data_IF_281403431811
#
_entry.id   IF_281403431811
#
_cell.length_a   1.000
_cell.length_b   1.000
_cell.length_c   1.000
_cell.angle_alpha   90.00
_cell.angle_beta   90.00
_cell.angle_gamma   90.00
#
_symmetry.space_group_name_H-M   'P 1'
#
loop_
_entity.id
_entity.type
_entity.pdbx_description
1 polymer ?
#
# COMPACT_ATOMS: atom_id res chain seq x y z
N UNK A 1 18.30 14.60 18.88
CA UNK A 1 16.94 14.19 18.14
C UNK A 1 17.37 12.22 17.94
N UNK A 2 16.11 11.71 18.27
CA UNK A 2 16.35 10.04 17.87
C UNK A 2 16.16 9.99 16.77
N UNK A 3 17.16 8.71 16.64
CA UNK A 3 16.77 7.96 15.02
C UNK A 3 16.51 7.15 14.84
N UNK A 4 15.53 6.63 14.01
CA UNK A 4 15.47 5.22 14.07
C UNK A 4 15.40 5.19 12.27
N UNK A 5 16.33 4.19 11.38
CA UNK A 5 16.60 3.18 10.44
C UNK A 5 15.08 2.78 9.86
N UNK A 6 15.26 2.74 8.76
CA UNK A 6 14.17 2.12 7.81
C UNK A 6 14.41 1.52 6.65
N UNK A 7 14.03 0.46 5.96
CA UNK A 7 14.50 0.10 4.62
C UNK A 7 12.80 -0.08 4.23
N UNK A 8 12.91 0.23 2.99
CA UNK A 8 11.61 -0.60 2.33
C UNK A 8 11.70 -1.04 1.17
N UNK A 9 10.85 -2.18 1.15
CA UNK A 9 11.22 -2.71 -0.61
C UNK A 9 10.41 -1.73 -1.22
N UNK A 10 8.76 -1.31 -0.81
CA UNK A 10 8.01 -0.81 -2.25
C UNK A 10 7.82 0.79 -2.10
N UNK A 11 7.68 1.11 -3.43
CA UNK A 11 7.45 2.64 -3.37
C UNK A 11 6.64 3.32 -2.63
N UNK A 12 4.80 2.42 -2.36
CA UNK A 12 3.97 2.74 -1.98
C UNK A 12 4.19 2.94 -0.16
N UNK A 13 4.87 2.12 0.46
CA UNK A 13 5.39 1.84 1.77
C UNK A 13 6.25 3.49 2.21
N UNK A 14 7.43 3.52 0.63
CA UNK A 14 8.25 4.31 1.00
C UNK A 14 7.20 6.26 0.67
N UNK A 15 6.22 5.98 -0.01
CA UNK A 15 5.90 6.79 0.21
C UNK A 15 4.60 7.32 1.80
N UNK A 16 4.69 6.09 2.09
CA UNK A 16 3.68 6.65 3.76
C UNK A 16 4.82 7.18 5.05
N UNK A 17 5.96 6.30 4.80
CA UNK A 17 6.91 6.62 5.36
C UNK A 17 7.41 8.33 5.17
N UNK A 18 7.61 8.76 3.73
CA UNK A 18 8.17 9.88 3.72
C UNK A 18 6.65 11.25 4.96
N UNK A 19 5.47 10.70 4.38
CA UNK A 19 4.67 11.64 5.01
C UNK A 19 4.79 11.15 6.56
N UNK A 20 4.81 10.58 7.14
CA UNK A 20 5.52 9.81 8.51
C UNK A 20 6.26 10.87 9.08
N UNK A 21 7.24 11.01 8.03
CA UNK A 21 8.36 11.65 8.65
C UNK A 21 8.28 13.11 8.89
N UNK A 22 7.37 13.91 8.16
CA UNK A 22 7.04 15.06 8.20
C UNK A 22 6.32 15.48 9.56
N UNK A 23 5.65 14.60 10.03
CA UNK A 23 4.45 14.62 11.27
C UNK A 23 5.46 14.30 12.53
N UNK A 24 6.69 13.59 12.37
CA UNK A 24 7.66 12.95 13.54
C UNK A 24 7.89 14.50 14.26
N UNK A 25 7.96 15.11 15.34
CA UNK A 25 9.02 15.90 16.00
C UNK A 25 9.76 15.40 16.72
N UNK A 26 10.84 15.80 16.88
CA UNK A 26 11.61 14.94 17.31
C UNK A 26 12.67 13.70 17.47
N UNK A 27 12.25 13.45 15.91
CA UNK A 27 12.64 11.97 15.69
C UNK A 27 13.06 12.31 14.59
N UNK A 28 13.95 11.47 13.84
CA UNK A 28 14.91 11.67 12.51
C UNK A 28 14.68 9.95 11.84
N UNK A 29 14.59 10.51 11.03
CA UNK A 29 14.48 9.14 10.00
C UNK A 29 15.52 9.17 8.98
N UNK A 30 16.30 7.85 9.32
CA UNK A 30 17.44 7.61 8.16
C UNK A 30 16.02 6.75 6.99
N UNK A 31 16.04 6.66 5.91
CA UNK A 31 15.21 5.95 5.02
C UNK A 31 16.22 5.66 3.47
N UNK A 32 15.81 4.15 3.43
CA UNK A 32 16.12 3.69 2.04
C UNK A 32 15.74 3.14 1.48
N UNK A 33 14.95 2.81 0.41
CA UNK A 33 14.31 2.34 -0.61
C UNK A 33 15.40 1.03 -1.51
N UNK A 34 14.79 0.09 -1.93
CA UNK A 34 15.53 -0.37 -2.98
C UNK A 34 16.36 0.08 -3.96
N UNK A 35 15.53 1.18 -4.76
CA UNK A 35 16.23 2.28 -5.58
C UNK A 35 17.53 3.33 -5.22
N UNK A 36 17.67 2.88 -3.41
CA UNK A 36 18.68 3.90 -3.13
C UNK A 36 20.00 3.09 -2.73
N UNK A 37 19.73 1.47 -2.75
CA UNK A 37 21.01 0.57 -2.13
C UNK A 37 21.40 0.00 -3.65
N UNK A 38 22.15 0.67 -4.49
CA UNK A 38 22.43 -0.40 -6.05
C UNK A 38 23.80 -1.20 -5.56
N UNK A 39 24.63 -0.51 -4.67
CA UNK A 39 25.56 -1.67 -4.55
C UNK A 39 26.31 -1.93 -2.92
N UNK A 40 27.21 -2.60 -2.53
CA UNK A 40 27.96 -2.99 -0.95
C UNK A 40 27.91 -1.31 -0.79
N UNK A 41 28.14 -0.05 -1.27
CA UNK A 41 28.92 0.90 -0.74
C UNK A 41 27.88 1.63 0.11
N UNK A 42 26.49 1.80 -0.44
CA UNK A 42 25.38 2.50 -0.28
C UNK A 42 24.76 1.37 0.72
N UNK A 43 25.17 0.17 0.96
CA UNK A 43 24.37 -0.86 2.33
C UNK A 43 25.21 0.03 3.14
N UNK A 44 26.68 0.09 3.37
CA UNK A 44 27.67 0.43 4.22
C UNK A 44 27.15 1.85 4.42
N UNK A 45 26.84 2.78 3.91
CA UNK A 45 26.57 3.77 4.22
C UNK A 45 25.35 4.03 5.14
N UNK A 46 24.39 2.98 4.56
CA UNK A 46 22.85 3.35 5.30
C UNK A 46 22.88 2.60 6.81
N UNK A 47 24.45 1.52 7.27
CA UNK A 47 24.30 0.91 8.37
C UNK A 47 25.26 1.90 9.01
N UNK A 48 25.84 2.50 8.56
CA UNK A 48 27.31 3.50 9.30
C UNK A 48 26.34 4.78 9.62
N UNK A 49 24.89 5.65 8.67
CA UNK A 49 23.81 6.39 9.19
C UNK A 49 22.62 6.20 10.46
N UNK A 50 23.01 4.67 10.65
CA UNK A 50 22.01 3.91 11.56
C UNK A 50 22.90 3.57 12.76
N UNK A 51 24.03 3.43 12.78
CA UNK A 51 25.06 3.13 14.25
C UNK A 51 24.54 3.32 15.48
N UNK A 52 23.86 4.84 15.82
CA UNK A 52 23.41 5.22 17.00
C UNK A 52 21.96 5.18 16.73
N UNK A 53 21.53 4.59 16.00
CA UNK A 53 19.95 4.70 16.10
C UNK A 53 19.13 3.90 17.14
N UNK A 54 17.90 4.23 17.70
CA UNK A 54 17.21 4.03 18.71
C UNK A 54 16.62 2.93 18.61
N UNK A 55 16.51 2.12 16.94
CA UNK A 55 15.91 1.02 16.47
C UNK A 55 16.19 1.03 14.72
N UNK A 56 16.35 -0.22 13.89
CA UNK A 56 16.13 -0.13 12.50
C UNK A 56 15.16 -1.20 12.71
N UNK A 57 14.17 -0.80 11.05
CA UNK A 57 13.64 -1.71 10.92
C UNK A 57 13.54 -1.92 9.12
N UNK A 58 13.85 -3.37 9.00
CA UNK A 58 14.39 -3.88 7.42
C UNK A 58 12.51 -4.61 6.90
N UNK A 59 11.87 -3.47 6.09
CA UNK A 59 10.59 -3.87 6.22
C UNK A 59 10.86 -4.32 4.72
N UNK A 60 10.69 -5.79 4.13
CA UNK A 60 10.94 -6.69 2.91
C UNK A 60 9.96 -6.62 2.33
N UNK A 61 9.48 -7.10 1.30
CA UNK A 61 8.64 -7.47 0.23
C UNK A 61 8.67 -8.99 -0.45
N UNK A 62 8.58 -9.88 0.12
CA UNK A 62 8.71 -11.29 -0.23
C UNK A 62 10.12 -11.65 1.22
N UNK A 63 11.41 -12.09 0.49
CA UNK A 63 12.85 -12.66 1.52
C UNK A 63 13.71 -11.78 1.46
N UNK A 64 14.91 -12.05 2.27
CA UNK A 64 15.68 -11.49 2.12
C UNK A 64 16.54 -10.85 1.11
N UNK A 65 16.34 -11.64 -0.37
CA UNK A 65 16.31 -11.05 -1.39
C UNK A 65 16.06 -9.87 -2.28
N UNK A 66 15.27 -8.98 -1.42
CA UNK A 66 14.32 -7.73 -1.27
C UNK A 66 15.12 -6.84 -1.11
N UNK A 67 16.40 -6.86 -0.30
CA UNK A 67 17.25 -6.03 0.14
C UNK A 67 18.31 -6.06 -0.94
N UNK A 68 19.00 -5.70 -1.40
CA UNK A 68 20.45 -5.55 -1.46
C UNK A 68 21.62 -5.68 -0.07
N UNK A 69 22.45 -6.63 -0.24
CA UNK A 69 23.16 -6.74 0.98
C UNK A 69 22.66 -6.90 2.46
N UNK A 70 21.58 -7.63 2.20
CA UNK A 70 20.37 -8.00 3.70
C UNK A 70 21.63 -8.53 4.96
N UNK A 71 22.05 -9.98 4.14
CA UNK A 71 23.31 -10.14 5.77
C UNK A 71 24.23 -9.33 6.07
N UNK A 72 25.18 -8.49 5.10
CA UNK A 72 25.83 -7.49 5.75
C UNK A 72 24.92 -6.70 6.98
N UNK A 73 24.00 -5.89 6.21
CA UNK A 73 23.30 -5.06 7.37
C UNK A 73 23.01 -5.69 8.40
N UNK A 74 22.18 -6.92 8.23
CA UNK A 74 21.74 -7.65 9.73
C UNK A 74 23.32 -7.91 10.94
N UNK A 75 24.02 -8.44 10.50
CA UNK A 75 25.02 -8.72 10.83
C UNK A 75 25.90 -7.29 11.20
N UNK A 76 25.87 -6.40 10.71
CA UNK A 76 26.56 -5.46 10.83
C UNK A 76 25.63 -4.80 12.44
N UNK A 77 25.09 -4.48 12.00
CA UNK A 77 23.52 -3.79 13.18
C UNK A 77 23.73 -4.90 13.90
N UNK A 78 23.64 -6.16 14.62
CA UNK A 78 23.76 -6.63 15.63
C UNK A 78 25.27 -6.59 16.22
N UNK A 79 26.30 -6.75 15.52
CA UNK A 79 27.62 -6.34 16.38
C UNK A 79 27.40 -5.24 16.84
N UNK A 80 26.67 -4.26 16.64
CA UNK A 80 26.74 -2.52 16.62
C UNK A 80 25.90 -2.46 17.96
N UNK A 81 24.75 -3.66 18.43
CA UNK A 81 23.80 -3.70 19.55
C UNK A 81 22.53 -2.84 18.89
N UNK A 82 22.29 -2.57 17.60
CA UNK A 82 21.41 -1.63 16.99
C UNK A 82 19.82 -2.54 17.64
N UNK A 83 18.99 -1.99 17.95
CA UNK A 83 17.46 -2.71 18.49
C UNK A 83 17.39 -3.20 16.69
N UNK A 84 17.26 -4.31 16.25
CA UNK A 84 16.81 -4.52 14.89
C UNK A 84 15.46 -5.66 14.51
N UNK A 85 14.63 -4.69 13.68
CA UNK A 85 13.33 -5.63 13.20
C UNK A 85 13.37 -6.20 11.61
N UNK A 86 12.88 -7.40 11.45
CA UNK A 86 12.82 -7.69 10.09
C UNK A 86 11.55 -7.94 10.35
N UNK A 87 10.55 -7.57 8.93
CA UNK A 87 9.07 -8.07 8.71
C UNK A 87 9.38 -8.35 6.97
N UNK A 88 9.19 -8.94 6.80
CA UNK A 88 8.45 -9.49 5.34
C UNK A 88 7.28 -9.58 5.15
N UNK A 89 6.65 -10.30 4.05
CA UNK A 89 5.50 -10.78 3.16
C UNK A 89 5.42 -12.50 3.58
N UNK A 90 4.52 -12.83 4.24
CA UNK A 90 4.03 -14.52 4.60
C UNK A 90 4.98 -14.97 5.44
N UNK A 91 4.98 -16.36 5.37
CA UNK A 91 5.09 -17.19 6.62
C UNK A 91 6.61 -17.61 6.74
N UNK A 92 7.32 -17.05 5.40
CA UNK A 92 8.56 -17.47 5.43
C UNK A 92 9.75 -16.70 6.01
N UNK A 93 9.93 -15.93 6.98
CA UNK A 93 9.95 -15.08 7.52
C UNK A 93 10.94 -15.14 9.02
N UNK A 94 12.28 -14.81 8.75
CA UNK A 94 13.32 -14.58 9.87
C UNK A 94 12.83 -13.71 10.88
N UNK A 95 12.23 -14.37 11.78
CA UNK A 95 11.67 -13.73 13.06
C UNK A 95 13.25 -14.12 13.82
N UNK A 96 14.24 -14.71 13.91
CA UNK A 96 15.29 -14.94 13.98
C UNK A 96 16.63 -14.00 14.19
N UNK A 97 15.95 -13.51 13.10
CA UNK A 97 17.03 -11.82 12.68
C UNK A 97 16.35 -10.42 13.76
N UNK A 98 15.28 -10.35 14.08
CA UNK A 98 14.57 -9.99 15.04
C UNK A 98 15.15 -9.58 16.44
N UNK A 99 15.57 -8.60 17.13
CA UNK A 99 16.23 -8.87 17.87
C UNK A 99 15.63 -8.16 19.18
N UNK A 100 14.32 -7.32 19.14
CA UNK A 100 13.62 -6.56 20.11
C UNK A 100 12.84 -7.95 20.47
N UNK A 101 12.34 -7.96 21.79
CA UNK A 101 11.11 -8.36 22.69
C UNK A 101 9.93 -8.59 21.54
N UNK A 102 9.94 -10.17 21.86
CA UNK A 102 8.26 -10.93 21.22
C UNK A 102 6.91 -9.81 21.35
N UNK A 103 7.05 -9.27 22.41
CA UNK A 103 5.32 -8.36 22.20
C UNK A 103 5.77 -7.15 21.52
N UNK A 104 7.04 -6.51 21.61
CA UNK A 104 7.29 -5.35 20.65
C UNK A 104 7.14 -5.76 19.20
N UNK A 105 8.11 -6.89 19.07
CA UNK A 105 8.00 -7.54 17.57
C UNK A 105 6.28 -7.36 16.66
N UNK A 106 5.87 -8.40 17.45
CA UNK A 106 4.21 -8.43 17.19
C UNK A 106 3.00 -7.03 17.22
N UNK A 107 3.61 -6.17 18.09
CA UNK A 107 2.91 -4.94 18.38
C UNK A 107 3.41 -4.46 16.77
N UNK A 108 4.59 -3.69 16.45
CA UNK A 108 5.61 -3.34 15.50
C UNK A 108 5.45 -4.05 13.65
N UNK A 109 4.87 -4.92 13.69
CA UNK A 109 4.85 -5.99 13.11
C UNK A 109 2.89 -5.59 12.52
N UNK A 110 2.59 -5.90 13.47
CA UNK A 110 0.82 -5.24 13.47
C UNK A 110 0.87 -3.99 12.54
N UNK A 111 1.59 -3.15 13.38
CA UNK A 111 1.55 -1.23 12.60
C UNK A 111 2.04 -1.68 11.17
N UNK A 112 3.13 -2.09 10.59
CA UNK A 112 3.51 -2.49 9.54
C UNK A 112 2.79 -2.93 8.34
N UNK A 113 1.87 -4.38 9.10
CA UNK A 113 1.26 -5.07 8.41
C UNK A 113 -0.46 -4.11 8.31
N UNK A 114 -0.56 -3.09 8.84
CA UNK A 114 -1.93 -2.27 8.40
C UNK A 114 -1.88 -1.00 7.59
N UNK A 115 -0.19 -1.34 7.82
CA UNK A 115 0.49 0.02 6.71
C UNK A 115 -0.16 1.19 6.70
N UNK A 116 -0.28 2.21 6.02
CA UNK A 116 -0.48 3.44 5.67
C UNK A 116 0.55 4.61 6.51
N UNK A 117 0.35 5.65 6.34
CA UNK A 117 0.94 6.86 7.15
C UNK A 117 0.30 6.69 8.31
N UNK A 118 -0.89 6.74 9.16
CA UNK A 118 -0.90 7.24 10.39
C UNK A 118 -0.47 5.61 11.17
N UNK A 119 -0.52 4.32 10.42
CA UNK A 119 0.43 3.48 11.11
C UNK A 119 1.98 3.43 11.42
N UNK A 120 2.16 3.99 10.23
CA UNK A 120 3.78 4.06 10.35
C UNK A 120 4.34 5.36 11.06
N UNK A 121 3.68 5.99 11.64
CA UNK A 121 3.82 7.20 12.06
C UNK A 121 4.15 7.09 13.55
N UNK A 122 2.60 6.16 13.91
CA UNK A 122 2.56 5.64 15.17
C UNK A 122 3.57 4.44 15.69
N UNK A 123 4.35 3.63 14.63
CA UNK A 123 4.86 2.81 14.72
C UNK A 123 6.14 3.29 15.48
N UNK A 124 6.98 4.61 14.48
CA UNK A 124 7.98 5.50 14.41
C UNK A 124 8.00 6.07 16.46
N UNK A 125 6.88 6.00 16.48
CA UNK A 125 6.82 6.88 18.05
C UNK A 125 6.75 5.95 19.01
N UNK A 126 6.20 4.78 18.76
CA UNK A 126 6.27 3.66 19.56
C UNK A 126 8.09 3.00 19.69
N UNK A 127 8.38 2.87 18.98
CA UNK A 127 10.01 2.84 18.64
C UNK A 127 10.64 3.80 18.97
N UNK A 128 10.39 5.21 19.18
CA UNK A 128 11.20 6.49 19.75
C UNK A 128 11.04 6.31 21.07
N UNK A 129 9.89 6.01 21.45
CA UNK A 129 9.45 5.85 23.12
C UNK A 129 10.61 4.61 23.86
N UNK A 130 9.68 3.85 23.11
CA UNK A 130 10.74 2.11 23.87
C UNK A 130 12.14 2.27 23.58
N UNK A 131 12.79 2.55 22.76
CA UNK A 131 14.08 1.75 22.14
C UNK A 131 14.73 3.52 22.37
N UNK A 132 14.44 4.80 22.03
CA UNK A 132 15.44 5.54 22.49
C UNK A 132 14.88 7.02 23.51
N UNK A 133 14.30 6.21 24.40
CA UNK A 133 14.06 7.32 25.74
C UNK A 133 12.87 8.53 25.09
N UNK A 134 12.52 8.59 24.20
CA UNK A 134 11.93 9.78 23.89
C UNK A 134 10.29 9.54 24.67
N UNK A 135 9.94 10.92 25.07
CA UNK A 135 8.36 11.04 25.63
C UNK A 135 7.53 11.66 24.43
N UNK A 136 6.92 10.42 24.08
CA UNK A 136 6.07 10.71 22.80
C UNK A 136 4.99 9.63 23.08
N UNK A 137 3.78 10.03 22.54
CA UNK A 137 2.27 9.45 22.74
C UNK A 137 2.21 8.90 21.15
N UNK A 138 1.48 7.45 21.41
CA UNK A 138 1.42 6.62 20.35
C UNK A 138 0.32 6.27 20.38
N UNK A 139 -1.09 5.55 19.40
CA UNK A 139 -1.55 4.99 19.29
C UNK A 139 -1.61 3.25 19.27
N UNK A 140 -2.55 2.23 19.72
CA UNK A 140 -2.18 0.98 19.08
C UNK A 140 -2.39 1.24 17.76
N UNK A 141 -2.02 -0.11 16.81
CA UNK A 141 -2.40 -0.03 14.92
C UNK A 141 -3.38 0.00 14.97
N UNK A 142 -3.72 0.86 13.98
CA UNK A 142 -5.67 0.79 13.72
C UNK A 142 -5.39 0.38 11.88
N UNK A 143 -6.80 -0.35 12.40
CA UNK A 143 -7.26 -1.06 11.55
C UNK A 143 -8.07 0.19 10.01
N UNK A 144 -7.58 -0.41 8.76
CA UNK A 144 -7.91 0.37 7.42
C UNK A 144 -8.99 -0.58 6.89
N UNK A 145 -10.01 0.47 6.39
CA UNK A 145 -10.98 -0.15 5.75
C UNK A 145 -10.44 -1.01 3.97
N UNK A 146 -10.74 -1.68 4.13
CA UNK A 146 -10.14 -2.76 2.74
C UNK A 146 -10.90 -2.51 1.62
N UNK A 147 -12.02 -1.81 1.15
CA UNK A 147 -12.59 -1.28 0.42
C UNK A 147 -13.66 0.01 1.05
N UNK A 148 -13.76 0.83 0.07
CA UNK A 148 -14.12 2.16 0.26
C UNK A 148 -14.30 3.14 -1.11
N UNK A 149 -15.02 4.19 -1.07
CA UNK A 149 -15.27 5.27 -1.99
C UNK A 149 -14.22 6.49 -1.68
N UNK A 150 -14.18 7.14 -2.52
CA UNK A 150 -12.99 8.43 -2.71
C UNK A 150 -13.42 9.27 -3.02
N UNK A 151 -12.89 10.30 -2.73
CA UNK A 151 -13.32 11.77 -3.62
C UNK A 151 -11.91 12.96 -3.33
N UNK A 152 -11.49 13.66 -4.12
CA UNK A 152 -10.47 14.80 -3.56
C UNK A 152 -10.96 15.53 -3.06
N UNK A 153 -12.49 16.10 -3.67
CA UNK A 153 -13.04 17.11 -2.58
C UNK A 153 -14.12 16.95 -1.05
N UNK A 154 -13.84 15.41 -1.36
CA UNK A 154 -14.82 14.89 0.18
C UNK A 154 -13.86 13.45 1.10
N UNK A 155 -12.92 14.46 1.59
CA UNK A 155 -12.52 13.20 2.22
C UNK A 155 -12.91 13.00 3.46
N UNK A 156 -12.98 10.94 3.26
CA UNK A 156 -14.06 9.97 4.00
C UNK A 156 -15.62 10.43 3.71
N UNK A 157 -15.76 10.41 2.19
CA UNK A 157 -16.96 10.58 2.45
C UNK A 157 -17.57 9.01 2.07
N UNK A 158 -18.86 8.72 2.75
CA UNK A 158 -19.62 7.58 2.63
C UNK A 158 -19.82 7.32 0.92
N UNK A 159 -19.93 5.67 0.64
CA UNK A 159 -20.49 5.77 -0.71
C UNK A 159 -22.32 6.52 -1.09
N UNK A 160 -23.41 6.22 -0.15
CA UNK A 160 -24.34 6.56 -0.82
C UNK A 160 -24.27 8.30 -0.61
N UNK A 161 -23.49 9.39 0.45
CA UNK A 161 -23.73 10.09 0.36
C UNK A 161 -22.49 11.28 -0.97
N UNK A 162 -21.77 10.37 -1.81
CA UNK A 162 -21.53 10.33 -2.51
C UNK A 162 -22.29 10.48 -3.59
N UNK A 163 -22.67 8.92 -3.94
CA UNK A 163 -24.02 9.15 -4.95
C UNK A 163 -24.94 10.74 -5.07
N UNK A 164 -25.13 11.09 -3.88
CA UNK A 164 -26.37 12.09 -3.47
C UNK A 164 -25.69 13.33 -4.46
N UNK A 165 -24.43 13.57 -4.75
CA UNK A 165 -23.96 14.83 -5.03
C UNK A 165 -24.02 14.60 -6.79
N UNK A 166 -24.46 13.27 -7.28
CA UNK A 166 -24.01 12.91 -8.61
C UNK A 166 -25.19 13.92 -9.81
N UNK A 167 -25.40 14.29 -10.30
CA UNK A 167 -26.42 14.95 -11.44
C UNK A 167 -27.18 13.56 -12.34
N UNK A 168 -27.91 13.23 -11.96
CA UNK A 168 -28.82 12.27 -12.78
C UNK A 168 -28.86 11.96 -14.15
N UNK A 169 -28.61 12.94 -14.68
CA UNK A 169 -28.42 13.48 -16.24
C UNK A 169 -26.97 13.21 -17.52
N UNK A 170 -26.04 13.16 -16.19
CA UNK A 170 -24.85 12.77 -16.76
C UNK A 170 -24.57 11.23 -16.60
N UNK A 171 -23.58 10.91 -17.34
CA UNK A 171 -23.09 9.85 -17.43
C UNK A 171 -22.37 9.51 -16.27
N UNK A 172 -21.81 8.26 -15.27
CA UNK A 172 -21.39 7.85 -14.40
C UNK A 172 -20.44 6.74 -14.63
N UNK A 173 -19.06 6.99 -14.27
CA UNK A 173 -18.02 6.45 -14.77
C UNK A 173 -17.23 6.33 -13.04
N UNK A 174 -16.74 4.69 -12.86
CA UNK A 174 -15.98 4.45 -11.81
C UNK A 174 -14.57 4.05 -12.62
N UNK A 175 -14.07 4.99 -11.36
CA UNK A 175 -12.75 4.41 -11.31
C UNK A 175 -12.42 4.19 -10.09
N UNK A 176 -11.88 2.32 -10.62
CA UNK A 176 -11.71 1.56 -9.06
C UNK A 176 -10.28 0.95 -9.58
N UNK A 177 -9.57 1.17 -8.47
CA UNK A 177 -8.32 1.31 -8.17
C UNK A 177 -8.06 0.24 -6.86
N UNK A 178 -6.40 -0.25 -6.70
CA UNK A 178 -6.25 -1.10 -5.28
C UNK A 178 -5.93 -0.36 -4.67
N UNK A 179 -6.77 -0.67 -3.32
CA UNK A 179 -6.48 -0.58 -2.02
C UNK A 179 -5.69 0.40 -1.30
N UNK A 180 -3.89 -0.37 -1.56
CA UNK A 180 -2.85 -0.02 -1.23
C UNK A 180 -2.53 1.44 -1.69
N UNK A 181 -3.20 1.87 -3.00
CA UNK A 181 -3.07 3.43 -3.45
C UNK A 181 -3.86 3.81 -2.21
N UNK A 182 -4.63 3.71 -1.93
CA UNK A 182 -5.47 4.66 -0.59
C UNK A 182 -4.85 4.43 0.38
N UNK A 183 -4.70 3.45 0.95
CA UNK A 183 -4.25 3.12 2.30
C UNK A 183 -2.84 3.61 2.25
N UNK A 184 -1.70 4.07 1.52
CA UNK A 184 -0.38 4.70 1.63
C UNK A 184 -0.30 5.89 0.53
N UNK A 185 -1.97 6.49 0.85
CA UNK A 185 -2.38 8.16 -0.02
C UNK A 185 -1.28 8.54 -0.96
N UNK A 186 -1.62 7.34 -2.49
CA UNK A 186 -0.95 7.45 -3.71
C UNK A 186 -1.67 7.73 -4.65
N UNK A 187 -2.81 8.40 -4.26
CA UNK A 187 -4.32 9.13 -5.10
C UNK A 187 -4.13 9.75 -6.29
N UNK A 188 -3.22 10.51 -6.44
CA UNK A 188 -2.89 11.40 -7.34
C UNK A 188 -3.34 11.21 -8.60
N UNK A 189 -3.34 10.16 -9.30
CA UNK A 189 -3.29 9.51 -10.50
C UNK A 189 -5.14 9.59 -10.60
N UNK A 190 -5.50 8.89 -9.56
CA UNK A 190 -7.16 9.18 -9.22
C UNK A 190 -7.90 10.20 -9.24
N UNK A 191 -7.11 11.25 -8.45
CA UNK A 191 -7.86 12.84 -8.41
C UNK A 191 -7.76 13.08 -9.99
N UNK A 192 -6.55 13.20 -11.25
CA UNK A 192 -6.71 13.01 -12.31
C UNK A 192 -7.61 12.60 -13.00
N UNK A 193 -7.84 11.55 -12.90
CA UNK A 193 -8.71 10.70 -13.86
C UNK A 193 -10.13 11.59 -13.28
N UNK A 194 -10.76 11.78 -11.89
CA UNK A 194 -12.10 12.33 -11.04
C UNK A 194 -12.41 13.61 -12.07
N UNK A 195 -11.36 14.04 -11.56
CA UNK A 195 -11.18 15.82 -12.40
C UNK A 195 -11.36 15.95 -13.95
N UNK A 196 -10.48 15.03 -14.62
CA UNK A 196 -10.86 14.72 -16.00
C UNK A 196 -12.18 13.91 -16.32
N UNK A 197 -12.73 13.41 -15.53
CA UNK A 197 -14.27 12.92 -16.14
C UNK A 197 -14.95 13.81 -15.79
N UNK A 198 -14.71 14.76 -14.82
CA UNK A 198 -15.96 15.57 -14.29
C UNK A 198 -15.76 16.61 -15.27
N UNK A 199 -14.64 17.47 -15.92
CA UNK A 199 -14.71 18.44 -16.77
C UNK A 199 -15.37 17.84 -18.20
N UNK A 200 -15.55 16.93 -18.20
CA UNK A 200 -15.84 16.36 -19.62
C UNK A 200 -17.44 15.64 -19.64
N UNK A 201 -17.76 15.94 -18.55
CA UNK A 201 -19.45 16.57 -17.82
C UNK A 201 -20.01 14.81 -17.17
N UNK A 202 -19.10 14.21 -16.60
CA UNK A 202 -19.26 12.99 -16.14
C UNK A 202 -19.51 12.89 -14.65
N UNK A 203 -20.09 12.46 -14.07
CA UNK A 203 -19.79 12.12 -12.54
C UNK A 203 -18.84 10.99 -12.60
N UNK A 204 -18.03 11.15 -11.89
CA UNK A 204 -16.67 10.55 -10.77
C UNK A 204 -17.03 9.79 -9.95
N UNK A 205 -16.95 8.56 -9.94
CA UNK A 205 -17.25 7.56 -8.94
C UNK A 205 -15.73 6.46 -8.48
N UNK A 206 -14.51 7.13 -7.53
CA UNK A 206 -13.71 6.59 -7.35
C UNK A 206 -13.77 5.36 -5.97
N UNK A 207 -13.82 4.28 -6.47
CA UNK A 207 -13.63 2.98 -5.71
C UNK A 207 -12.23 2.56 -5.23
N UNK A 208 -11.81 2.14 -4.24
CA UNK A 208 -11.02 1.07 -4.11
C UNK A 208 -11.38 0.19 -3.10
N UNK A 209 -10.93 -1.63 -3.44
CA UNK A 209 -10.63 -2.51 -2.89
C UNK A 209 -9.74 -3.24 -2.53
N UNK A 210 -9.17 -4.11 -1.89
CA UNK A 210 -8.37 -5.14 -1.79
C UNK A 210 -9.17 -6.34 -2.74
N UNK A 211 -8.70 -6.77 -3.79
CA UNK A 211 -9.82 -7.92 -4.48
C UNK A 211 -9.53 -9.19 -3.91
N UNK A 212 -8.93 -9.53 -2.99
CA UNK A 212 -8.25 -10.52 -2.27
C UNK A 212 -9.48 -10.96 -1.43
N UNK A 213 -9.99 -12.37 -1.11
CA UNK A 213 -11.39 -13.08 -0.36
C UNK A 213 -10.58 -12.57 1.23
N UNK A 214 -11.86 -12.01 1.77
CA UNK A 214 -11.71 -11.88 2.94
C UNK A 214 -11.20 -13.03 3.89
N UNK A 215 -11.42 -12.81 5.18
CA UNK A 215 -11.42 -14.11 6.10
C UNK A 215 -12.67 -15.29 6.09
N UNK A 216 -13.63 -14.37 5.65
CA UNK A 216 -14.89 -15.57 5.72
C UNK A 216 -15.25 -16.23 4.02
N UNK A 217 -13.64 -15.56 3.25
CA UNK A 217 -14.01 -16.48 1.67
C UNK A 217 -14.85 -15.66 0.82
N UNK A 218 -15.39 -14.36 1.55
CA UNK A 218 -16.17 -13.84 0.35
C UNK A 218 -14.76 -12.93 -0.32
N UNK A 219 -15.23 -12.32 -1.85
CA UNK A 219 -13.84 -11.63 -2.68
C UNK A 219 -14.85 -10.48 -2.76
N UNK A 220 -13.54 -9.36 -2.40
CA UNK A 220 -14.18 -7.89 -1.75
C UNK A 220 -14.06 -7.58 -3.58
N UNK A 221 -13.68 -7.79 -4.64
CA UNK A 221 -14.43 -6.77 -5.60
C UNK A 221 -15.29 -7.42 -6.18
N UNK A 222 -15.82 -8.75 -6.06
CA UNK A 222 -17.40 -9.17 -6.61
C UNK A 222 -18.22 -8.80 -5.50
N UNK A 223 -18.25 -8.47 -3.66
CA UNK A 223 -18.87 -7.54 -2.95
C UNK A 223 -18.96 -6.56 -3.40
N UNK A 224 -17.74 -5.35 -3.92
CA UNK A 224 -17.86 -3.88 -4.33
C UNK A 224 -18.69 -3.95 -5.41
N UNK A 225 -19.19 -5.07 -6.52
CA UNK A 225 -19.64 -5.35 -7.87
C UNK A 225 -20.77 -5.28 -7.48
N UNK A 226 -21.49 -6.37 -6.54
CA UNK A 226 -22.61 -6.69 -6.24
C UNK A 226 -23.50 -5.26 -5.15
N UNK A 227 -22.54 -4.54 -4.85
CA UNK A 227 -23.45 -3.45 -3.98
C UNK A 227 -23.14 -2.27 -4.27
N UNK A 228 -21.95 -1.72 -4.81
CA UNK A 228 -22.10 -0.50 -5.32
C UNK A 228 -21.79 -0.49 -6.64
N UNK A 229 -21.57 -0.99 -8.02
CA UNK A 229 -21.92 -1.13 -9.35
C UNK A 229 -23.21 -1.39 -9.33
N UNK A 230 -23.62 -2.50 -9.04
CA UNK A 230 -25.30 -3.35 -9.46
C UNK A 230 -26.18 -2.43 -8.32
N UNK A 231 -27.55 -2.12 -8.90
CA UNK A 231 -28.67 -1.73 -8.48
C UNK A 231 -29.87 -3.34 -9.06
N UNK A 232 -30.21 -3.56 -8.15
CA UNK A 232 -31.27 -4.45 -8.56
C UNK A 232 -31.11 -5.11 -9.64
N UNK A 233 -29.07 -5.58 -10.36
CA UNK A 233 -29.27 -6.78 -10.93
C UNK A 233 -28.65 -5.81 -12.25
N UNK A 234 -28.97 -4.45 -12.23
CA UNK A 234 -28.48 -3.25 -12.93
C UNK A 234 -27.67 -2.51 -13.07
N UNK A 235 -26.35 -2.44 -14.06
CA UNK A 235 -25.37 -1.23 -13.37
C UNK A 235 -25.73 0.23 -13.19
N UNK A 236 -25.54 0.53 -12.46
CA UNK A 236 -25.47 2.22 -11.85
C UNK A 236 -24.29 2.96 -12.33
N UNK A 237 -22.92 2.26 -13.29
CA UNK A 237 -22.16 2.94 -13.67
C UNK A 237 -22.41 2.83 -15.18
N UNK A 238 -21.87 3.78 -16.59
CA UNK A 238 -21.82 3.83 -18.02
C UNK A 238 -20.28 3.05 -18.40
N UNK A 239 -19.59 2.76 -17.53
CA UNK A 239 -18.44 2.57 -17.77
C UNK A 239 -17.44 2.46 -16.40
N UNK A 240 -16.64 1.76 -16.38
CA UNK A 240 -15.76 1.36 -15.77
C UNK A 240 -14.04 1.87 -16.11
N UNK A 241 -13.16 2.25 -15.22
CA UNK A 241 -11.59 2.55 -15.35
C UNK A 241 -11.15 2.12 -14.54
N UNK A 242 -10.41 0.40 -14.61
CA UNK A 242 -9.91 -0.38 -14.07
C UNK A 242 -8.42 0.33 -13.92
N UNK A 243 -7.63 0.66 -12.53
CA UNK A 243 -6.28 0.42 -12.43
C UNK A 243 -5.91 -0.85 -12.08
N UNK A 244 -6.14 -1.60 -11.74
CA UNK A 244 -5.51 -2.78 -11.38
C UNK A 244 -4.68 -3.49 -12.50
N UNK A 245 -3.01 -3.66 -11.80
CA UNK A 245 -2.25 -4.69 -12.74
C UNK A 245 -2.61 -5.96 -12.60
N UNK A 246 -3.35 -6.76 -11.67
CA UNK A 246 -3.38 -7.91 -11.89
C UNK A 246 -4.98 -8.50 -11.76
N UNK A 247 -5.12 -9.49 -11.85
CA UNK A 247 -6.53 -10.46 -12.03
C UNK A 247 -7.37 -9.64 -10.28
N UNK A 248 -8.33 -9.34 -10.87
CA UNK A 248 -9.44 -8.97 -9.97
C UNK A 248 -10.12 -10.33 -9.33
N UNK A 249 -10.02 -11.30 -9.86
CA UNK A 249 -10.59 -12.84 -9.76
C UNK A 249 -9.22 -13.41 -8.72
N UNK A 250 -9.08 -13.56 -7.45
CA UNK A 250 -7.84 -13.96 -6.97
C UNK A 250 -7.97 -14.79 -5.91
N UNK A 251 -7.90 -16.10 -5.89
CA UNK A 251 -7.95 -17.17 -4.70
C UNK A 251 -6.69 -16.70 -3.56
N UNK A 252 -7.67 -16.67 -2.14
CA UNK A 252 -6.57 -16.61 -0.78
C UNK A 252 -5.35 -16.86 -0.87
N UNK A 253 -4.27 -17.66 -2.40
CA UNK A 253 -3.27 -17.90 -2.47
C UNK A 253 -2.54 -16.63 -3.32
N UNK A 254 -3.61 -15.29 -3.89
CA UNK A 254 -2.85 -14.76 -4.52
C UNK A 254 -2.75 -15.41 -6.26
N UNK A 255 -3.62 -16.36 -6.56
CA UNK A 255 -3.45 -17.43 -8.12
C UNK A 255 -4.94 -16.24 -8.89
N UNK A 256 -4.87 -16.31 -9.99
CA UNK A 256 -5.43 -15.67 -10.58
C UNK A 256 -6.90 -17.44 -10.94
N UNK A 257 -7.75 -16.96 -11.07
CA UNK A 257 -8.77 -18.11 -11.80
C UNK A 257 -8.56 -18.68 -12.62
N UNK A 258 -7.84 -17.74 -13.54
CA UNK A 258 -7.59 -18.61 -14.66
C UNK A 258 -6.44 -19.29 -14.66
N UNK A 259 -5.88 -19.78 -13.86
CA UNK A 259 -4.69 -20.42 -13.82
C UNK A 259 -5.08 -21.97 -13.41
N UNK A 260 -6.06 -22.23 -13.34
CA UNK A 260 -6.98 -23.67 -12.95
C UNK A 260 -8.07 -24.44 -14.03
N UNK A 261 -7.74 -23.23 -15.04
CA UNK A 261 -8.96 -23.78 -15.94
C UNK A 261 -10.15 -24.07 -15.74
N UNK A 262 -10.71 -23.60 -14.89
CA UNK A 262 -11.60 -23.23 -14.87
C UNK A 262 -12.60 -21.65 -16.16
N UNK A 263 -13.50 -22.62 -16.53
CA UNK A 263 -13.89 -21.71 -17.88
C UNK A 263 -14.37 -20.27 -17.40
N UNK A 264 -13.95 -18.84 -18.17
CA UNK A 264 -14.08 -17.80 -18.00
C UNK A 264 -15.58 -17.14 -17.87
N UNK A 265 -16.34 -18.09 -16.75
CA UNK A 265 -18.22 -17.90 -17.30
C UNK A 265 -18.53 -17.49 -15.87
N UNK A 266 -17.47 -16.99 -15.02
CA UNK A 266 -17.38 -16.36 -13.63
C UNK A 266 -16.72 -15.39 -13.14
N UNK A 267 -16.48 -14.66 -14.61
CA UNK A 267 -16.22 -13.16 -14.25
C UNK A 267 -17.04 -12.51 -14.19
N UNK A 268 -17.24 -12.02 -12.53
CA UNK A 268 -18.72 -10.73 -12.21
C UNK A 268 -18.72 -9.83 -12.72
N UNK A 269 -17.31 -9.66 -13.78
CA UNK A 269 -17.24 -7.86 -14.50
C UNK A 269 -18.31 -8.41 -15.73
N UNK A 270 -18.36 -9.90 -15.82
CA UNK A 270 -19.38 -10.02 -17.40
C UNK A 270 -20.79 -9.42 -16.51
N UNK A 271 -21.41 -9.39 -15.21
CA UNK A 271 -22.31 -9.02 -15.11
C UNK A 271 -22.91 -7.73 -15.14
N UNK A 272 -21.45 -6.71 -15.03
CA UNK A 272 -21.59 -5.33 -14.91
C UNK A 272 -22.26 -4.77 -16.39
N UNK A 273 -22.43 -5.46 -17.72
CA UNK A 273 -22.78 -5.26 -18.94
C UNK A 273 -22.06 -3.86 -19.68
N UNK A 274 -21.14 -3.43 -19.13
CA UNK A 274 -20.71 -1.66 -19.43
C UNK A 274 -19.07 -2.18 -19.99
N UNK A 275 -18.85 -0.61 -20.44
CA UNK A 275 -17.10 -0.84 -20.85
C UNK A 275 -16.48 -1.07 -19.63
N UNK A 276 -15.54 -1.98 -19.60
CA UNK A 276 -14.14 -1.76 -18.77
C UNK A 276 -13.21 -1.34 -19.23
N UNK A 277 -12.48 -0.47 -18.95
CA UNK A 277 -11.46 0.29 -19.53
C UNK A 277 -10.05 -0.19 -18.45
N UNK A 278 -9.19 -0.60 -18.92
CA UNK A 278 -7.81 -0.82 -18.08
C UNK A 278 -7.03 0.46 -18.56
N UNK A 279 -6.73 1.32 -17.50
CA UNK A 279 -5.74 2.37 -17.33
C UNK A 279 -4.17 1.54 -16.24
N UNK A 280 -3.81 2.26 -17.21
CA UNK A 280 -2.22 1.35 -17.06
C UNK A 280 -1.16 2.86 -16.25
N UNK A 281 -0.90 2.35 -14.79
CA UNK A 281 -0.44 3.05 -13.84
C UNK A 281 1.17 2.70 -14.23
N UNK A 282 2.03 3.69 -13.66
CA UNK A 282 3.81 3.04 -13.72
C UNK A 282 4.44 3.90 -12.52
N UNK A 283 5.23 4.11 -11.50
CA UNK A 283 6.44 4.26 -10.81
C UNK A 283 7.38 4.98 -11.67
N UNK A 284 7.60 4.93 -12.92
CA UNK A 284 8.64 5.00 -13.04
C UNK A 284 8.39 7.23 -13.86
N UNK A 285 9.23 7.57 -14.08
CA UNK A 285 9.45 8.73 -14.29
C UNK A 285 9.01 8.92 -15.61
N UNK A 286 8.47 9.86 -16.59
CA UNK A 286 7.69 9.50 -17.72
C UNK A 286 9.36 10.04 -18.62
N UNK A 287 10.25 10.62 -18.32
CA UNK A 287 11.05 10.26 -19.30
C UNK A 287 11.98 8.38 -19.54
N UNK A 288 11.87 7.79 -17.79
CA UNK A 288 12.50 6.66 -17.92
C UNK A 288 11.08 5.63 -18.38
N UNK A 289 10.09 5.62 -18.32
CA UNK A 289 9.03 4.84 -19.51
C UNK A 289 9.32 5.04 -20.97
N UNK A 290 9.21 6.55 -21.04
CA UNK A 290 9.81 6.81 -23.12
C UNK A 290 10.74 6.49 -23.46
N UNK A 291 11.57 5.98 -22.42
CA UNK A 291 13.12 5.99 -22.59
C UNK A 291 13.64 3.87 -22.77
N UNK A 292 12.61 3.34 -21.99
CA UNK A 292 12.28 1.62 -22.08
C UNK A 292 11.76 1.24 -22.48
N UNK A 293 12.49 -0.13 -23.38
CA UNK A 293 11.83 -1.29 -24.14
C UNK A 293 10.71 -2.21 -23.28
N UNK A 294 11.33 -2.17 -22.36
CA UNK A 294 10.48 -3.11 -20.99
C UNK A 294 8.74 -2.87 -21.08
N UNK A 295 8.18 -1.35 -20.83
CA UNK A 295 6.66 -1.32 -21.00
C UNK A 295 6.61 -0.46 -19.57
N UNK A 296 5.83 -0.85 -18.82
CA UNK A 296 5.31 -0.40 -17.84
C UNK A 296 6.00 -0.96 -16.52
N UNK A 297 6.85 -2.31 -16.94
CA UNK A 297 6.73 -3.28 -15.41
C UNK A 297 8.83 -2.93 -15.51
#
# INVERSE_FOLDING_TARGET
MTRIGLYTATENELGSVQRAAGRLDGIDLVVRSEGDLDDQTDVEAFVDDCEDAAAVVLWLHGGEDSMPGYEYAVDRLRELGVPLIVKGTGDAFAFEDTSVADTDRDQIYEYLERGGTINVEHCCRFLASEYGGVDTEYDEPTELPTEGVYHPDYPGIEYDALRETFDPEKPTVAIWFYESHWTHENTRYVDAQARALESQGANALPIFCNPAADEEGQENAEWVTDNWLLEDGEPVVDAVLSSFMFSLSMDERGRSASDEGDSAEDVFLDRLGVPVLQTVTTMRSRSRYESSDTGVM
#
